data_IF_842868239985
#
_entry.id   IF_842868239985
#
_cell.length_a   1.000
_cell.length_b   1.000
_cell.length_c   1.000
_cell.angle_alpha   90.00
_cell.angle_beta   90.00
_cell.angle_gamma   90.00
#
_symmetry.space_group_name_H-M   'P 1'
#
loop_
_entity.id
_entity.type
_entity.pdbx_description
1 polymer ?
#
# COMPACT_ATOMS: atom_id res chain seq x y z
N UNK A 1 5.33 19.53 -57.17
CA UNK A 1 4.35 18.52 -55.82
C UNK A 1 5.07 18.69 -54.78
N UNK A 2 5.40 19.61 -54.17
CA UNK A 2 5.86 19.41 -52.74
C UNK A 2 5.75 17.86 -51.50
N UNK A 3 6.16 17.11 -51.65
CA UNK A 3 6.49 16.07 -50.38
C UNK A 3 6.62 16.90 -49.07
N UNK A 4 5.85 17.10 -48.56
CA UNK A 4 6.25 16.99 -46.59
C UNK A 4 6.56 16.07 -46.43
N UNK A 5 7.71 15.60 -45.90
CA UNK A 5 8.25 14.82 -44.97
C UNK A 5 7.83 15.25 -43.58
N UNK A 6 7.43 14.49 -42.57
CA UNK A 6 7.43 14.77 -41.10
C UNK A 6 8.14 13.57 -40.69
N UNK A 7 9.43 14.21 -40.11
CA UNK A 7 9.79 13.42 -39.28
C UNK A 7 9.53 13.40 -38.13
N UNK A 8 8.74 12.36 -37.73
CA UNK A 8 8.78 12.26 -36.35
C UNK A 8 9.88 11.88 -35.34
N UNK A 9 10.46 13.14 -34.70
CA UNK A 9 11.03 12.53 -33.64
C UNK A 9 10.53 12.65 -32.50
N UNK A 10 10.28 10.35 -32.33
CA UNK A 10 10.52 10.27 -31.32
C UNK A 10 11.53 10.50 -30.10
N UNK A 11 11.80 11.22 -29.12
CA UNK A 11 12.37 11.41 -28.23
C UNK A 11 12.34 10.73 -27.27
N UNK A 12 13.04 9.49 -26.56
CA UNK A 12 12.91 8.58 -26.04
C UNK A 12 12.27 9.59 -24.84
N UNK A 13 11.14 9.13 -24.14
CA UNK A 13 11.01 9.24 -22.89
C UNK A 13 12.26 9.46 -22.01
N UNK A 14 12.71 10.43 -21.56
CA UNK A 14 14.31 10.35 -20.62
C UNK A 14 13.54 10.03 -19.60
N UNK A 15 13.56 9.15 -18.31
CA UNK A 15 13.09 9.32 -17.36
C UNK A 15 13.36 10.40 -16.33
N UNK A 16 12.21 11.11 -16.28
CA UNK A 16 12.24 12.31 -15.30
C UNK A 16 12.25 11.80 -14.45
N UNK A 17 13.77 11.31 -13.57
CA UNK A 17 13.87 11.31 -12.04
C UNK A 17 12.04 11.95 -11.81
N UNK A 18 11.72 11.58 -10.51
CA UNK A 18 11.30 12.12 -9.68
C UNK A 18 11.53 13.27 -8.74
N UNK A 19 11.66 14.42 -8.69
CA UNK A 19 11.92 15.55 -7.88
C UNK A 19 12.61 15.01 -6.19
N UNK A 20 11.95 14.11 -5.92
CA UNK A 20 11.76 13.61 -4.28
C UNK A 20 12.23 11.86 -4.46
N UNK A 21 12.57 11.35 -5.04
CA UNK A 21 13.12 9.87 -5.70
C UNK A 21 14.01 9.41 -4.46
N UNK A 22 13.89 8.61 -4.01
CA UNK A 22 15.87 8.15 -3.12
C UNK A 22 16.79 7.98 -4.27
N UNK A 23 17.95 8.60 -3.49
CA UNK A 23 19.42 8.49 -4.44
C UNK A 23 19.84 7.09 -4.97
N UNK A 24 20.34 7.17 -5.69
CA UNK A 24 20.61 5.80 -6.93
C UNK A 24 21.62 5.32 -5.30
N UNK A 25 21.30 3.89 -5.58
CA UNK A 25 22.15 2.92 -4.76
C UNK A 25 21.16 2.67 -3.26
N UNK A 26 20.06 3.95 -2.85
CA UNK A 26 19.76 4.14 -1.89
C UNK A 26 19.25 2.69 -1.09
N UNK A 27 18.64 1.84 -1.52
CA UNK A 27 17.78 0.20 -1.69
C UNK A 27 19.25 -0.67 -1.94
N UNK A 28 19.86 -0.26 -2.33
CA UNK A 28 20.89 -1.46 -2.93
C UNK A 28 20.70 -2.85 -1.75
N UNK A 29 20.78 -3.95 -2.03
CA UNK A 29 20.62 -5.23 -1.60
C UNK A 29 19.30 -5.90 -0.59
N UNK A 30 18.24 -5.37 -1.35
CA UNK A 30 16.82 -5.60 -0.86
C UNK A 30 16.17 -6.87 -1.59
N UNK A 31 16.73 -6.73 -3.44
CA UNK A 31 16.27 -7.26 -4.39
C UNK A 31 15.83 -8.90 -4.12
N UNK A 32 14.77 -9.51 -4.10
CA UNK A 32 14.44 -10.77 -3.85
C UNK A 32 14.51 -11.36 -2.40
N UNK A 33 14.61 -10.43 -1.83
CA UNK A 33 14.30 -10.40 -0.21
C UNK A 33 12.53 -10.39 -0.03
N UNK A 34 12.19 -11.04 1.43
CA UNK A 34 11.02 -10.78 1.75
C UNK A 34 10.34 -11.25 2.89
N UNK A 35 9.40 -10.54 3.53
CA UNK A 35 9.00 -11.06 5.20
C UNK A 35 10.43 -10.53 6.06
N UNK A 36 10.78 -11.27 7.19
CA UNK A 36 11.37 -10.91 8.31
C UNK A 36 13.12 -10.52 7.68
N UNK A 37 13.55 -11.09 6.54
CA UNK A 37 14.62 -11.05 5.98
C UNK A 37 14.44 -9.31 4.96
N UNK A 38 13.83 -8.98 3.87
CA UNK A 38 13.62 -7.90 4.00
C UNK A 38 13.45 -6.88 4.70
N UNK A 39 12.64 -7.00 6.15
CA UNK A 39 12.60 -6.20 7.27
C UNK A 39 13.87 -5.44 8.21
N UNK A 40 14.77 -6.42 8.27
CA UNK A 40 16.22 -6.83 8.57
C UNK A 40 16.97 -5.82 7.74
N UNK A 41 16.92 -5.86 6.08
CA UNK A 41 17.48 -4.96 5.39
C UNK A 41 17.04 -3.58 5.62
N UNK A 42 15.69 -3.55 5.08
CA UNK A 42 14.89 -2.38 5.08
C UNK A 42 15.66 -1.57 6.40
N UNK A 43 15.95 -2.46 7.53
CA UNK A 43 15.93 -1.29 9.09
C UNK A 43 17.90 -1.19 8.96
N UNK A 44 18.47 -2.14 8.66
CA UNK A 44 19.75 -1.48 8.32
C UNK A 44 19.72 -0.29 7.61
N UNK A 45 18.84 -0.03 6.38
CA UNK A 45 19.20 1.03 5.35
C UNK A 45 18.65 2.19 6.24
N UNK A 46 17.89 1.83 7.17
CA UNK A 46 17.01 3.11 7.98
C UNK A 46 17.54 3.50 9.36
N UNK A 47 18.38 2.79 9.89
CA UNK A 47 18.67 2.84 11.10
C UNK A 47 19.52 4.05 11.47
N UNK A 48 20.62 4.40 10.52
CA UNK A 48 21.73 5.49 11.25
C UNK A 48 21.24 6.62 10.77
N UNK A 49 20.20 7.06 11.02
CA UNK A 49 19.46 8.70 11.19
C UNK A 49 20.16 9.65 12.02
N UNK A 50 20.45 10.83 11.65
CA UNK A 50 20.49 11.50 12.46
C UNK A 50 19.72 12.19 13.45
N UNK A 51 19.81 12.06 14.82
CA UNK A 51 18.89 12.48 15.85
C UNK A 51 18.64 14.08 16.25
N UNK A 52 17.56 14.47 15.92
CA UNK A 52 17.58 15.70 15.86
C UNK A 52 16.87 16.29 17.37
N UNK A 53 17.21 17.59 18.07
CA UNK A 53 16.45 17.20 18.98
C UNK A 53 14.78 18.09 18.81
N UNK A 54 14.32 18.05 20.01
CA UNK A 54 12.62 17.84 19.69
C UNK A 54 12.17 18.66 20.19
N UNK A 55 12.36 19.66 18.71
CA UNK A 55 11.77 20.97 18.34
C UNK A 55 10.98 21.19 17.08
N UNK A 56 10.41 22.04 17.58
CA UNK A 56 9.33 22.48 16.11
C UNK A 56 9.56 23.12 14.94
N UNK A 57 10.68 23.58 14.56
CA UNK A 57 11.06 23.97 13.87
C UNK A 57 11.05 23.46 12.28
N UNK A 58 10.93 21.99 12.48
CA UNK A 58 10.85 21.20 11.08
C UNK A 58 9.96 21.47 10.60
N UNK A 59 8.49 21.61 11.32
CA UNK A 59 7.06 21.51 11.02
C UNK A 59 6.95 22.91 9.89
N UNK A 60 7.99 24.06 9.94
CA UNK A 60 7.34 25.05 8.90
C UNK A 60 8.05 24.57 7.79
N UNK A 61 8.59 23.67 7.52
CA UNK A 61 9.41 23.39 6.48
C UNK A 61 8.65 21.85 5.85
N UNK A 62 8.24 21.22 6.69
CA UNK A 62 7.82 19.87 6.15
C UNK A 62 6.17 19.55 6.16
N UNK A 63 5.40 20.62 7.26
CA UNK A 63 3.85 20.71 7.08
C UNK A 63 3.35 22.16 6.70
N UNK A 64 4.47 22.90 5.61
CA UNK A 64 3.76 24.09 5.39
C UNK A 64 2.73 24.13 4.38
N UNK A 65 1.85 25.18 4.79
CA UNK A 65 0.91 25.49 3.35
C UNK A 65 1.56 26.40 2.64
N UNK A 66 1.63 25.66 1.20
CA UNK A 66 2.29 26.53 0.10
C UNK A 66 0.79 27.79 -1.12
N UNK A 67 -0.15 27.57 -0.41
CA UNK A 67 -0.90 28.46 -0.74
C UNK A 67 -1.01 29.61 0.62
N UNK A 68 -0.68 29.23 1.66
CA UNK A 68 -0.83 30.42 2.76
C UNK A 68 0.63 30.50 3.73
N UNK A 69 1.38 31.46 2.96
CA UNK A 69 2.63 31.94 3.62
C UNK A 69 2.79 31.68 5.34
N UNK A 70 3.51 30.96 5.92
CA UNK A 70 3.84 31.04 7.35
C UNK A 70 2.69 30.24 8.09
N UNK A 71 1.77 29.48 7.37
CA UNK A 71 1.21 28.37 7.74
C UNK A 71 1.48 26.85 7.80
N UNK A 72 0.71 26.10 8.33
CA UNK A 72 0.77 24.86 8.00
C UNK A 72 0.01 23.87 7.87
N UNK A 73 -0.27 22.91 7.71
CA UNK A 73 -1.40 21.92 7.10
C UNK A 73 -1.19 21.22 8.61
N UNK A 74 -2.49 20.98 9.43
CA UNK A 74 -2.95 20.39 10.16
C UNK A 74 -3.21 18.59 9.97
N UNK A 75 -2.99 17.30 10.29
CA UNK A 75 -3.09 16.23 9.84
C UNK A 75 -4.76 15.96 10.55
N UNK A 76 -5.37 15.26 10.12
CA UNK A 76 -6.84 15.10 10.60
C UNK A 76 -7.96 15.80 9.86
N UNK A 77 -7.10 17.20 9.72
CA UNK A 77 -8.21 18.36 9.89
C UNK A 77 -8.47 18.84 8.21
N UNK A 78 -6.95 18.96 7.84
CA UNK A 78 -6.15 19.59 6.28
C UNK A 78 -6.21 21.06 6.76
N UNK A 79 -6.38 21.56 7.18
CA UNK A 79 -6.80 22.95 8.05
C UNK A 79 -5.21 23.69 7.74
N UNK A 80 -5.61 24.73 7.34
CA UNK A 80 -4.14 25.98 7.33
C UNK A 80 -4.51 26.33 8.66
N UNK A 81 -3.23 26.41 9.48
CA UNK A 81 -3.52 27.30 10.35
C UNK A 81 -1.97 28.35 10.44
N UNK A 82 -1.90 29.82 10.98
CA UNK A 82 -0.63 30.27 11.33
C UNK A 82 0.48 29.15 12.36
N UNK A 83 1.69 29.26 11.79
CA UNK A 83 2.83 28.03 12.47
C UNK A 83 2.84 28.56 14.08
N UNK A 84 2.45 29.81 14.48
CA UNK A 84 1.51 30.41 15.87
C UNK A 84 2.18 30.13 17.31
N UNK A 85 1.50 29.88 17.93
CA UNK A 85 2.18 29.56 19.11
C UNK A 85 1.77 28.00 19.53
N UNK A 86 2.93 27.26 19.72
CA UNK A 86 3.03 25.71 20.36
C UNK A 86 3.02 25.60 21.79
N UNK A 87 1.94 25.00 22.37
CA UNK A 87 0.67 24.21 21.75
C UNK A 87 -0.36 24.80 21.89
N UNK A 88 -0.79 25.97 21.76
CA UNK A 88 -1.84 26.30 21.75
C UNK A 88 -2.62 26.32 20.22
N UNK A 89 -2.18 26.96 19.24
CA UNK A 89 -2.96 26.90 17.23
C UNK A 89 -2.74 25.46 17.21
N UNK A 90 -1.61 25.30 17.25
CA UNK A 90 -1.29 23.42 17.26
C UNK A 90 -0.30 22.86 18.06
N UNK A 91 -0.59 21.25 18.01
CA UNK A 91 0.26 20.65 18.94
C UNK A 91 1.39 19.23 18.02
N UNK A 92 2.22 18.80 18.16
CA UNK A 92 2.85 17.26 17.93
C UNK A 92 1.72 15.87 18.07
N UNK A 93 1.58 15.29 17.03
CA UNK A 93 0.79 14.22 16.81
C UNK A 93 2.41 13.80 16.77
N UNK A 94 2.18 12.22 17.85
CA UNK A 94 3.15 11.00 17.64
C UNK A 94 2.29 9.75 17.04
N UNK A 95 2.37 9.55 15.41
CA UNK A 95 1.40 8.64 14.61
C UNK A 95 1.78 7.34 15.72
N UNK A 96 3.04 7.17 16.04
CA UNK A 96 3.13 6.04 17.30
C UNK A 96 2.97 6.52 18.42
N UNK A 97 2.14 6.93 19.25
CA UNK A 97 2.05 7.09 20.45
C UNK A 97 2.75 7.11 21.71
N UNK A 98 4.07 7.54 22.31
CA UNK A 98 4.59 7.47 23.26
C UNK A 98 4.24 6.88 24.27
N UNK A 99 2.86 6.45 24.84
CA UNK A 99 2.87 5.73 25.89
C UNK A 99 2.54 4.09 25.07
N UNK A 100 2.72 3.53 23.86
CA UNK A 100 2.95 2.22 23.13
C UNK A 100 4.26 2.35 22.82
N UNK A 101 4.86 2.65 23.45
CA UNK A 101 6.78 1.99 23.33
C UNK A 101 7.43 2.62 22.96
N UNK A 102 7.24 3.68 22.57
CA UNK A 102 8.34 4.79 22.34
C UNK A 102 8.55 5.81 23.67
N UNK A 103 10.05 5.64 23.78
CA UNK A 103 10.69 6.56 24.93
C UNK A 103 10.98 7.80 24.93
N UNK A 104 11.75 8.30 25.63
CA UNK A 104 11.76 9.76 25.99
C UNK A 104 13.12 10.27 25.58
N UNK A 105 14.05 9.39 24.96
CA UNK A 105 15.85 10.09 25.08
C UNK A 105 16.18 9.36 24.07
N UNK A 106 15.55 8.33 23.21
CA UNK A 106 15.88 7.40 22.39
C UNK A 106 15.85 7.69 21.15
N UNK A 107 16.26 7.60 20.15
CA UNK A 107 16.67 7.88 18.39
C UNK A 107 14.51 8.20 17.97
N UNK A 108 13.73 7.27 18.57
CA UNK A 108 13.07 7.37 18.33
C UNK A 108 12.01 8.21 19.17
N UNK A 109 12.28 8.97 20.28
CA UNK A 109 11.93 10.16 20.55
C UNK A 109 11.58 11.20 20.00
N UNK A 110 12.53 11.64 18.70
CA UNK A 110 12.46 12.34 17.76
C UNK A 110 12.37 12.26 16.12
N UNK A 111 12.16 11.30 15.90
CA UNK A 111 12.10 10.94 14.50
C UNK A 111 10.70 11.82 13.91
N UNK A 112 10.59 12.52 13.06
CA UNK A 112 10.08 13.03 12.35
C UNK A 112 9.49 12.32 11.55
N UNK A 113 9.57 11.10 10.77
CA UNK A 113 8.73 10.11 10.07
C UNK A 113 7.57 9.81 10.75
N UNK A 114 7.83 10.02 12.21
CA UNK A 114 6.42 9.51 13.26
C UNK A 114 5.51 10.56 13.29
N UNK A 115 5.61 12.02 13.17
CA UNK A 115 5.19 13.30 13.22
C UNK A 115 4.44 13.70 12.54
N UNK A 116 3.55 14.83 13.34
CA UNK A 116 2.96 15.39 12.61
C UNK A 116 1.70 16.46 13.69
N UNK A 117 1.63 17.95 12.68
CA UNK A 117 1.38 19.20 13.02
C UNK A 117 -0.42 18.61 13.17
N UNK A 118 -0.97 18.78 14.26
CA UNK A 118 -2.15 18.08 15.33
C UNK A 118 -2.96 19.66 15.54
N UNK A 119 -4.39 19.61 15.08
CA UNK A 119 -4.93 20.62 16.43
C UNK A 119 -5.09 19.98 17.88
N UNK A 120 -4.57 20.95 18.92
CA UNK A 120 -4.73 20.19 20.74
C UNK A 120 -5.94 19.09 20.82
N UNK A 121 -6.65 19.79 20.55
CA UNK A 121 -7.99 19.10 20.94
C UNK A 121 -8.10 17.68 20.43
N UNK A 122 -7.99 17.38 19.35
CA UNK A 122 -8.15 16.55 17.74
C UNK A 122 -6.86 15.26 18.45
N UNK A 123 -5.86 15.93 19.28
CA UNK A 123 -4.40 15.37 19.81
C UNK A 123 -5.17 14.60 20.98
N UNK A 124 -5.46 15.31 21.88
CA UNK A 124 -6.38 14.25 23.10
C UNK A 124 -7.41 13.49 23.29
N UNK A 125 -7.85 13.82 22.15
CA UNK A 125 -9.51 13.26 21.51
C UNK A 125 -8.71 11.73 20.75
N UNK A 126 -8.00 11.94 19.99
CA UNK A 126 -7.14 10.55 19.46
C UNK A 126 -6.40 9.65 20.79
N UNK A 127 -6.07 10.47 21.73
CA UNK A 127 -5.10 9.70 22.69
C UNK A 127 -3.86 8.60 22.46
N UNK A 128 -4.17 7.64 22.38
CA UNK A 128 -3.18 6.64 22.34
C UNK A 128 -4.40 5.01 21.62
N UNK A 129 -5.48 5.83 20.85
CA UNK A 129 -6.14 4.67 19.99
C UNK A 129 -5.61 4.08 19.24
N UNK A 130 -5.25 2.72 18.79
CA UNK A 130 -4.69 2.28 17.42
C UNK A 130 -5.61 2.31 16.63
N UNK A 131 -4.95 2.58 15.41
CA UNK A 131 -5.26 3.40 13.85
C UNK A 131 -6.37 2.17 13.68
N UNK A 132 -7.30 2.14 12.96
CA UNK A 132 -8.53 1.42 12.19
C UNK A 132 -9.39 1.63 11.68
N UNK A 133 -10.56 1.01 11.39
CA UNK A 133 -11.75 1.09 11.07
C UNK A 133 -12.73 1.38 12.41
N UNK A 134 -13.20 2.27 12.45
CA UNK A 134 -14.21 3.10 13.73
C UNK A 134 -15.38 1.91 13.00
N UNK A 135 -16.07 1.28 14.37
CA UNK A 135 -17.64 0.32 13.61
C UNK A 135 -18.25 1.23 14.37
N UNK A 136 -19.57 1.48 13.95
CA UNK A 136 -20.75 2.05 14.71
C UNK A 136 -21.62 0.71 15.40
N UNK A 137 -21.50 -0.25 15.56
CA UNK A 137 -21.32 -1.36 16.59
C UNK A 137 -20.58 -1.66 18.04
N UNK A 138 -19.47 -0.35 18.13
CA UNK A 138 -18.75 -0.54 19.43
C UNK A 138 -19.25 0.64 20.10
N UNK A 139 -19.01 0.10 21.26
CA UNK A 139 -18.93 1.45 22.15
C UNK A 139 -18.26 2.64 21.87
N UNK A 140 -19.07 3.78 22.26
CA UNK A 140 -18.30 5.38 22.38
C UNK A 140 -18.13 5.67 20.75
N UNK A 141 -18.82 5.23 19.71
CA UNK A 141 -18.58 5.46 18.37
C UNK A 141 -18.79 6.94 18.14
N UNK A 142 -18.06 7.53 17.18
CA UNK A 142 -18.18 8.83 17.13
C UNK A 142 -18.10 8.97 15.68
N UNK A 143 -18.91 9.04 14.78
CA UNK A 143 -19.06 9.06 12.99
C UNK A 143 -18.08 10.42 12.50
N UNK A 144 -17.85 10.30 11.15
CA UNK A 144 -17.73 12.03 10.82
C UNK A 144 -18.52 12.76 11.09
N UNK A 145 -18.49 13.99 10.94
CA UNK A 145 -18.96 15.10 11.53
C UNK A 145 -19.07 15.36 13.48
N UNK A 146 -18.46 14.29 14.02
CA UNK A 146 -18.46 14.51 15.97
C UNK A 146 -17.54 15.19 15.90
N UNK A 147 -16.78 16.02 15.71
CA UNK A 147 -15.35 16.67 15.94
C UNK A 147 -15.07 17.78 14.25
N UNK A 148 -15.95 19.10 15.04
CA UNK A 148 -16.03 19.97 14.35
C UNK A 148 -14.49 20.92 13.60
N UNK A 149 -13.40 20.18 14.70
CA UNK A 149 -11.66 20.52 14.40
C UNK A 149 -11.27 19.36 13.44
N UNK A 150 -11.83 18.10 13.21
CA UNK A 150 -11.74 17.17 12.45
C UNK A 150 -12.35 16.48 11.70
N UNK A 151 -13.65 16.93 10.79
CA UNK A 151 -14.55 16.56 10.63
C UNK A 151 -15.11 14.87 9.97
N UNK A 152 -13.83 14.88 9.17
CA UNK A 152 -13.96 13.38 8.59
C UNK A 152 -13.07 12.02 9.09
N UNK A 153 -12.79 12.62 10.57
CA UNK A 153 -12.57 11.52 11.34
C UNK A 153 -13.50 10.53 11.95
N UNK A 154 -13.13 9.66 11.86
CA UNK A 154 -14.41 8.77 12.86
C UNK A 154 -13.68 8.09 14.21
N UNK A 155 -13.78 7.41 15.31
CA UNK A 155 -13.47 6.99 15.98
C UNK A 155 -14.47 6.06 16.69
N UNK A 156 -14.26 4.88 17.86
CA UNK A 156 -14.53 4.04 18.95
C UNK A 156 -13.94 4.03 20.09
N UNK A 157 -14.49 3.00 21.00
CA UNK A 157 -13.16 2.55 22.27
C UNK A 157 -12.32 2.30 21.56
N UNK A 158 -12.03 1.28 20.21
CA UNK A 158 -10.78 0.55 19.96
C UNK A 158 -10.06 1.19 19.10
N UNK A 159 -10.56 2.19 17.97
CA UNK A 159 -10.10 2.55 16.79
C UNK A 159 -9.98 3.77 16.75
N UNK A 160 -9.18 4.50 16.39
CA UNK A 160 -8.94 6.14 15.34
C UNK A 160 -9.00 5.64 14.07
N UNK A 161 -9.72 6.56 13.04
CA UNK A 161 -9.87 6.11 11.48
C UNK A 161 -9.97 7.51 11.23
N UNK A 162 -9.13 7.53 10.82
CA UNK A 162 -8.34 9.14 9.96
C UNK A 162 -9.12 9.13 8.83
N UNK A 163 -9.16 10.62 8.01
CA UNK A 163 -9.60 11.14 6.95
C UNK A 163 -8.95 10.19 5.86
N UNK A 164 -9.88 9.70 4.50
CA UNK A 164 -9.12 9.39 3.40
C UNK A 164 -7.65 9.68 2.89
N UNK A 165 -7.83 11.03 2.98
CA UNK A 165 -6.42 11.56 2.47
C UNK A 165 -4.93 11.09 3.48
N UNK A 166 -5.46 11.08 4.59
CA UNK A 166 -4.35 10.53 5.94
C UNK A 166 -4.04 9.60 5.83
N UNK A 167 -4.96 8.20 5.62
CA UNK A 167 -5.35 6.77 5.77
C UNK A 167 -3.65 5.82 5.50
N UNK A 168 -3.47 6.40 3.94
CA UNK A 168 -1.95 6.28 3.43
C UNK A 168 -1.01 6.57 4.34
N UNK A 169 -1.01 8.11 4.90
CA UNK A 169 0.21 8.07 4.87
C UNK A 169 0.51 7.88 6.70
N UNK A 170 -0.82 8.10 7.16
CA UNK A 170 -0.79 7.22 8.67
C UNK A 170 0.01 5.60 8.59
N UNK A 171 -0.73 4.66 7.61
CA UNK A 171 -0.21 3.26 7.38
C UNK A 171 1.48 3.20 7.48
N UNK A 172 1.77 4.26 6.40
CA UNK A 172 3.77 4.43 6.06
C UNK A 172 4.60 4.82 7.22
N UNK A 173 3.36 5.42 7.56
CA UNK A 173 4.76 6.04 9.32
C UNK A 173 4.70 4.64 10.12
N UNK A 174 3.93 4.50 10.31
CA UNK A 174 2.98 3.08 11.39
C UNK A 174 3.78 1.92 10.97
N UNK A 175 4.27 1.87 9.59
CA UNK A 175 4.96 0.79 9.24
C UNK A 175 6.33 0.66 8.97
N UNK A 176 6.49 2.32 8.97
CA UNK A 176 8.53 2.83 9.43
C UNK A 176 8.37 2.37 10.64
N UNK A 177 7.98 3.03 11.59
CA UNK A 177 7.98 2.77 12.96
C UNK A 177 8.47 1.42 13.49
N UNK A 178 7.26 0.55 13.17
CA UNK A 178 7.48 -0.98 13.11
C UNK A 178 9.44 -1.36 12.66
N UNK A 179 9.45 -1.17 11.47
CA UNK A 179 10.81 -1.60 11.17
C UNK A 179 12.01 -1.11 11.38
N UNK A 180 11.56 0.39 11.84
CA UNK A 180 12.71 1.00 12.20
C UNK A 180 13.56 1.04 13.54
N UNK A 181 12.40 0.63 14.66
CA UNK A 181 12.75 0.19 16.07
C UNK A 181 12.21 -1.45 15.77
N UNK A 182 12.98 -2.01 16.50
CA UNK A 182 13.15 -3.56 16.99
C UNK A 182 13.47 -3.50 18.01
N UNK A 183 13.81 -2.49 19.08
CA UNK A 183 14.67 -2.50 20.72
C UNK A 183 15.80 -2.46 20.35
N UNK A 184 17.00 -3.12 19.37
CA UNK A 184 17.98 -3.20 19.57
C UNK A 184 19.27 -2.55 19.94
N UNK A 185 18.66 -1.15 19.76
CA UNK A 185 19.64 0.65 20.00
C UNK A 185 19.01 0.81 21.17
N UNK A 186 19.96 1.66 22.32
CA UNK A 186 19.92 2.09 23.63
C UNK A 186 18.40 2.63 23.87
N UNK A 187 17.91 2.82 24.24
CA UNK A 187 16.65 3.36 24.84
C UNK A 187 15.54 2.97 23.63
N UNK A 188 15.30 2.65 23.13
CA UNK A 188 14.62 2.25 22.20
C UNK A 188 13.47 0.36 22.82
N UNK A 189 12.02 0.21 22.12
CA UNK A 189 11.70 -0.66 22.52
C UNK A 189 11.36 -1.27 21.06
N UNK A 190 10.79 -2.61 21.03
CA UNK A 190 10.53 -3.41 19.51
C UNK A 190 9.01 -3.20 19.85
N UNK A 191 9.48 -2.38 18.51
CA UNK A 191 7.59 -1.45 17.83
C UNK A 191 7.26 -2.48 16.99
N UNK A 192 5.75 -3.30 17.18
CA UNK A 192 5.21 -4.18 16.62
C UNK A 192 4.00 -3.61 16.05
N UNK A 193 3.36 -4.28 14.95
CA UNK A 193 2.03 -4.08 14.52
C UNK A 193 1.07 -5.41 14.66
N UNK A 194 -0.10 -4.93 15.51
CA UNK A 194 -0.98 -5.96 15.46
C UNK A 194 -2.57 -5.86 15.05
N UNK A 195 -3.35 -7.21 14.77
CA UNK A 195 -4.55 -7.29 14.68
C UNK A 195 -5.54 -6.89 15.53
N UNK A 196 -4.72 -6.83 17.05
CA UNK A 196 -4.74 -7.16 18.72
C UNK A 196 -4.08 -6.30 19.60
N UNK A 197 -4.06 -4.93 19.44
CA UNK A 197 -3.48 -4.23 20.23
C UNK A 197 -4.21 -3.98 21.49
N UNK A 198 -3.46 -4.05 22.77
CA UNK A 198 -4.28 -3.69 24.12
C UNK A 198 -5.44 -2.43 24.02
N UNK A 199 -6.39 -2.69 24.44
CA UNK A 199 -7.20 -1.20 24.95
C UNK A 199 -7.47 -1.15 25.98
N UNK A 200 -6.46 -1.63 27.73
CA UNK A 200 -6.17 -1.07 28.29
C UNK A 200 -4.72 -1.28 29.02
N UNK A 201 -4.48 -0.56 29.78
CA UNK A 201 -3.13 -0.60 30.52
C UNK A 201 -2.50 -2.15 30.92
N UNK A 202 -1.63 -2.53 30.79
CA UNK A 202 -0.02 -1.70 30.33
C UNK A 202 -0.41 -1.89 28.40
N UNK A 203 -0.34 -0.71 28.15
CA UNK A 203 -0.20 -0.42 26.54
C UNK A 203 0.61 -1.18 25.76
N UNK A 204 1.28 -1.90 26.34
CA UNK A 204 2.63 -2.55 25.79
C UNK A 204 3.30 -0.88 24.53
N UNK A 205 3.50 -2.26 23.36
CA UNK A 205 4.86 -1.40 22.59
C UNK A 205 3.98 -2.09 21.03
N UNK A 206 2.67 -2.35 20.89
CA UNK A 206 1.84 -2.78 19.73
C UNK A 206 1.03 -1.35 19.64
N UNK A 207 0.44 -1.58 18.02
CA UNK A 207 0.13 -0.12 17.45
C UNK A 207 -0.69 -0.71 16.15
N UNK A 208 -1.58 -0.53 15.78
CA UNK A 208 -2.68 -0.25 14.39
C UNK A 208 -3.03 -1.71 13.81
N UNK A 209 -3.93 -1.89 13.35
CA UNK A 209 -4.87 -3.09 12.66
C UNK A 209 -3.89 -3.32 11.36
N UNK A 210 -2.97 -4.14 11.61
CA UNK A 210 -2.30 -4.82 10.53
C UNK A 210 -3.20 -4.55 9.30
N UNK A 211 -3.97 -5.21 9.28
CA UNK A 211 -5.23 -5.33 7.86
C UNK A 211 -5.87 -4.27 7.19
N UNK A 212 -6.33 -3.05 8.20
CA UNK A 212 -6.38 -2.11 7.90
C UNK A 212 -5.43 -1.04 7.18
N UNK A 213 -4.40 -1.20 7.97
CA UNK A 213 -2.91 -0.44 7.56
C UNK A 213 -2.41 -0.34 5.44
N UNK A 214 -2.19 -2.16 6.06
CA UNK A 214 -2.48 -2.82 4.47
C UNK A 214 -3.22 -2.27 3.12
N UNK A 215 -4.21 -2.29 3.73
CA UNK A 215 -5.58 -1.87 2.65
C UNK A 215 -5.53 -0.14 2.59
N UNK A 216 -4.93 0.23 3.63
CA UNK A 216 -4.99 1.94 3.22
C UNK A 216 -3.68 2.08 2.56
N UNK A 217 -2.52 1.63 2.74
CA UNK A 217 -1.81 1.71 2.03
C UNK A 217 -1.77 1.87 0.32
N UNK A 218 -2.64 0.55 -0.07
CA UNK A 218 -2.83 -0.24 -0.87
C UNK A 218 -3.57 1.23 -2.11
N UNK A 219 -4.87 1.74 -1.32
CA UNK A 219 -5.89 2.53 -1.38
C UNK A 219 -5.13 3.69 -1.23
N UNK A 220 -4.53 4.20 -0.78
CA UNK A 220 -4.30 5.52 -1.03
C UNK A 220 -2.70 5.54 -1.14
N UNK A 221 -2.25 5.48 -2.55
CA UNK A 221 -0.95 5.81 -2.70
C UNK A 221 -0.07 6.83 -2.15
N UNK A 222 1.34 7.21 -2.05
CA UNK A 222 1.86 8.45 -1.68
C UNK A 222 1.68 10.02 -2.69
N UNK A 223 1.38 10.65 -2.03
CA UNK A 223 1.24 11.86 -2.97
C UNK A 223 2.23 12.79 -2.85
N UNK A 224 2.33 13.50 -4.21
CA UNK A 224 3.28 14.87 -3.84
C UNK A 224 3.98 15.09 -2.73
N UNK A 225 2.99 15.73 -2.05
CA UNK A 225 3.03 16.32 -0.48
C UNK A 225 3.69 15.23 0.29
N UNK A 226 3.16 14.43 0.56
CA UNK A 226 4.19 13.24 1.60
C UNK A 226 5.14 12.70 0.92
N UNK A 227 5.87 12.48 -0.61
CA UNK A 227 7.05 12.47 -1.24
C UNK A 227 8.11 13.72 -1.30
N UNK A 228 7.58 14.83 -1.01
CA UNK A 228 8.30 15.94 -0.50
C UNK A 228 8.96 16.14 0.69
N UNK A 229 7.97 15.55 1.88
CA UNK A 229 7.99 15.76 3.30
C UNK A 229 9.13 14.75 3.47
N UNK A 230 9.15 13.18 3.16
CA UNK A 230 10.32 12.24 2.85
C UNK A 230 11.15 13.03 2.60
N UNK A 231 11.53 13.12 1.27
CA UNK A 231 13.07 14.04 0.56
C UNK A 231 13.35 15.10 1.51
N UNK A 232 12.78 15.63 1.91
CA UNK A 232 13.21 17.25 3.01
C UNK A 232 13.49 16.43 4.31
N UNK A 233 12.98 15.23 5.16
CA UNK A 233 13.61 14.47 6.12
C UNK A 233 14.85 14.33 5.81
N UNK A 234 15.24 13.28 4.67
CA UNK A 234 15.98 13.12 4.00
C UNK A 234 17.42 13.94 3.80
N UNK A 235 16.63 15.16 3.07
CA UNK A 235 18.18 16.16 2.44
C UNK A 235 18.51 16.64 3.33
N UNK A 236 17.32 17.50 4.43
CA UNK A 236 17.57 18.53 5.64
C UNK A 236 18.07 18.20 6.77
N UNK A 237 17.30 17.29 7.86
CA UNK A 237 17.13 16.86 8.93
C UNK A 237 17.92 15.63 9.67
N UNK A 238 17.06 13.68 9.16
CA UNK A 238 17.23 13.01 9.35
C UNK A 238 18.26 11.99 8.72
N UNK A 239 18.68 12.40 7.05
CA UNK A 239 19.24 11.71 6.52
C UNK A 239 19.13 10.06 6.21
N UNK A 240 17.83 9.85 6.85
CA UNK A 240 17.16 8.56 6.20
C UNK A 240 16.09 8.90 5.62
N UNK A 241 15.12 7.91 5.10
CA UNK A 241 14.08 8.19 4.07
C UNK A 241 12.38 6.93 5.03
N UNK A 242 11.80 6.98 4.74
CA UNK A 242 10.91 6.05 4.41
C UNK A 242 10.44 5.50 3.27
N UNK A 243 11.07 3.89 3.93
CA UNK A 243 10.84 2.89 2.45
C UNK A 243 9.34 2.70 1.81
N UNK A 244 8.15 2.95 3.10
CA UNK A 244 7.15 2.82 2.26
C UNK A 244 6.66 3.92 1.63
N UNK A 245 6.83 5.06 2.10
CA UNK A 245 6.58 6.08 1.31
C UNK A 245 7.17 6.28 -0.26
N UNK A 246 8.58 5.98 -0.65
CA UNK A 246 9.19 5.39 -2.06
C UNK A 246 8.81 4.32 -2.54
N UNK A 247 8.51 3.55 -1.82
CA UNK A 247 8.26 2.16 -2.46
C UNK A 247 7.24 1.19 -1.15
N UNK A 248 5.62 2.29 -2.01
CA UNK A 248 4.61 1.80 -0.98
C UNK A 248 4.18 0.01 -1.17
N UNK A 249 4.20 -0.57 -2.02
CA UNK A 249 4.07 -2.29 -1.75
C UNK A 249 5.60 -2.72 -1.17
N UNK A 250 6.25 -2.01 -0.85
CA UNK A 250 7.12 -3.30 0.45
C UNK A 250 6.34 -3.55 1.74
N UNK A 251 5.69 -2.99 1.92
CA UNK A 251 4.79 -3.11 3.12
C UNK A 251 4.03 -4.26 2.88
N UNK A 252 3.78 -4.92 1.82
CA UNK A 252 2.96 -6.22 1.89
C UNK A 252 4.38 -7.17 1.58
N UNK A 253 4.92 -6.83 1.17
CA UNK A 253 6.19 -7.91 1.05
C UNK A 253 6.95 -7.85 1.94
N UNK A 254 6.91 -7.21 3.39
CA UNK A 254 7.22 -7.43 4.40
C UNK A 254 6.65 -7.83 5.56
N UNK A 255 5.31 -7.57 5.83
CA UNK A 255 4.34 -7.37 6.70
C UNK A 255 3.04 -8.66 6.72
N UNK A 256 2.51 -9.38 5.24
CA UNK A 256 2.11 -9.94 4.82
C UNK A 256 2.54 -11.56 4.90
N UNK A 257 2.01 -12.72 5.35
CA UNK A 257 2.75 -14.04 5.63
C UNK A 257 2.68 -14.74 4.30
N UNK A 258 3.59 -15.56 4.15
CA UNK A 258 3.97 -15.95 2.93
C UNK A 258 3.05 -16.70 1.88
N UNK A 259 1.53 -17.12 3.10
CA UNK A 259 0.53 -17.95 2.44
C UNK A 259 -0.58 -17.10 1.86
N UNK A 260 -0.03 -15.78 1.81
CA UNK A 260 -1.05 -14.71 1.38
C UNK A 260 -0.58 -14.10 -0.17
N UNK A 261 -1.26 -14.11 -1.29
CA UNK A 261 -0.61 -13.58 -2.36
C UNK A 261 -0.69 -11.77 -1.86
N UNK A 262 0.79 -11.55 -2.91
CA UNK A 262 0.71 -10.29 -2.49
C UNK A 262 1.71 -9.20 -3.81
N UNK A 263 1.23 -8.62 -4.45
CA UNK A 263 1.89 -7.81 -5.38
C UNK A 263 3.49 -7.65 -5.18
N UNK A 264 3.55 -6.64 -3.88
CA UNK A 264 4.68 -6.29 -3.62
C UNK A 264 6.00 -7.25 -3.43
N UNK A 265 5.45 -8.38 -2.86
CA UNK A 265 6.20 -9.72 -2.56
C UNK A 265 6.30 -10.48 -4.26
N UNK A 266 5.50 -10.12 -4.89
CA UNK A 266 5.54 -10.72 -6.59
C UNK A 266 6.68 -10.23 -7.51
N UNK A 267 6.57 -8.89 -7.42
CA UNK A 267 7.24 -7.66 -7.99
C UNK A 267 8.43 -7.68 -7.08
N UNK A 268 8.76 -8.08 -5.88
CA UNK A 268 10.38 -8.02 -5.32
C UNK A 268 11.03 -9.13 -5.46
N UNK A 269 10.36 -10.12 -6.18
CA UNK A 269 11.17 -11.37 -6.89
C UNK A 269 10.85 -11.47 -8.05
N UNK A 270 10.64 -10.29 -8.68
CA UNK A 270 10.66 -10.61 -9.99
C UNK A 270 11.28 -8.98 -10.81
N UNK A 271 11.42 -8.33 -9.98
CA UNK A 271 11.61 -7.15 -10.54
C UNK A 271 13.05 -6.54 -9.40
N UNK A 272 13.67 -6.02 -9.66
CA UNK A 272 14.74 -5.08 -8.83
C UNK A 272 13.83 -3.93 -8.46
N UNK A 273 14.93 -3.09 -7.48
CA UNK A 273 13.80 -1.94 -7.16
C UNK A 273 14.45 -0.71 -8.02
N UNK A 274 15.26 -0.81 -8.85
CA UNK A 274 15.36 0.16 -9.79
C UNK A 274 14.46 0.23 -10.73
N UNK A 275 13.84 -1.26 -11.20
CA UNK A 275 12.78 -1.58 -12.41
C UNK A 275 11.53 -1.20 -11.96
N UNK A 276 11.75 -1.07 -10.82
CA UNK A 276 9.92 -0.71 -9.56
C UNK A 276 9.84 0.93 -10.08
N UNK A 277 10.52 1.37 -10.75
CA UNK A 277 10.48 2.79 -10.92
C UNK A 277 9.81 3.35 -12.29
N UNK A 278 9.91 2.23 -13.34
CA UNK A 278 9.42 1.98 -14.66
C UNK A 278 8.21 1.27 -14.43
N UNK A 279 6.90 2.07 -14.68
CA UNK A 279 5.67 1.10 -14.84
C UNK A 279 5.70 0.45 -15.82
N UNK A 280 6.04 0.63 -17.24
CA UNK A 280 6.42 -0.52 -18.12
C UNK A 280 6.99 -1.46 -18.23
N UNK A 281 7.74 -1.75 -17.39
CA UNK A 281 8.59 -2.77 -16.89
C UNK A 281 7.89 -3.60 -15.75
N UNK A 282 7.71 -2.91 -14.73
CA UNK A 282 7.27 -3.76 -13.37
C UNK A 282 6.42 -3.30 -12.72
N UNK A 283 5.64 -2.18 -13.49
CA UNK A 283 4.05 -2.06 -13.59
C UNK A 283 3.17 -3.26 -13.61
N UNK A 284 1.44 -2.62 -13.77
CA UNK A 284 0.17 -3.73 -14.15
C UNK A 284 0.29 -4.12 -15.54
N UNK A 285 0.16 -2.93 -16.59
CA UNK A 285 0.39 -3.18 -17.68
C UNK A 285 1.40 -3.25 -18.55
N UNK A 286 3.01 -3.39 -17.59
CA UNK A 286 4.11 -3.67 -18.49
C UNK A 286 3.94 -5.24 -18.48
N UNK A 287 5.27 -4.97 -19.99
CA UNK A 287 5.32 -6.35 -20.45
C UNK A 287 6.87 -6.45 -20.94
N UNK A 288 7.58 -7.09 -20.13
CA UNK A 288 9.08 -6.98 -20.22
C UNK A 288 9.59 -7.98 -21.20
N UNK A 289 8.58 -9.07 -21.63
CA UNK A 289 9.38 -10.54 -22.13
C UNK A 289 8.14 -10.17 -23.40
N UNK A 290 7.88 -9.42 -23.49
CA UNK A 290 6.86 -9.21 -25.17
C UNK A 290 6.20 -10.14 -25.57
N UNK A 291 5.60 -10.83 -24.81
CA UNK A 291 4.54 -11.84 -25.21
C UNK A 291 2.81 -11.68 -25.16
N UNK A 292 2.50 -10.59 -25.60
CA UNK A 292 1.66 -9.71 -25.45
C UNK A 292 0.67 -10.18 -23.58
N UNK A 293 1.79 -10.51 -22.50
CA UNK A 293 0.58 -10.62 -21.51
C UNK A 293 1.07 -9.86 -20.48
N UNK A 294 -0.09 -8.75 -19.66
CA UNK A 294 0.71 -8.09 -18.75
C UNK A 294 1.10 -8.69 -17.81
N UNK A 295 1.80 -8.20 -16.50
CA UNK A 295 2.27 -8.44 -15.26
C UNK A 295 1.64 -9.01 -14.52
N UNK A 296 -0.23 -8.07 -14.19
CA UNK A 296 -0.90 -8.21 -13.53
C UNK A 296 -1.73 -9.63 -14.06
N UNK A 297 -1.80 -10.09 -15.11
CA UNK A 297 -2.06 -11.65 -16.03
C UNK A 297 -1.36 -12.34 -15.21
N UNK A 298 0.10 -12.15 -15.82
CA UNK A 298 1.29 -12.66 -15.50
C UNK A 298 1.04 -13.29 -13.52
N UNK A 299 0.93 -12.42 -12.85
CA UNK A 299 0.77 -12.67 -11.65
C UNK A 299 -0.74 -13.28 -11.16
N UNK A 300 -1.61 -13.56 -11.65
CA UNK A 300 -2.94 -13.24 -11.47
C UNK A 300 -2.41 -15.04 -11.53
N UNK A 301 -2.04 -15.42 -12.71
CA UNK A 301 -2.11 -17.06 -13.39
C UNK A 301 -0.86 -17.44 -12.95
N UNK A 302 -0.13 -16.91 -11.92
CA UNK A 302 1.47 -17.97 -12.12
C UNK A 302 2.30 -17.76 -13.07
N UNK A 303 2.35 -17.30 -13.65
CA UNK A 303 3.52 -17.47 -14.80
C UNK A 303 4.62 -16.13 -14.12
N UNK A 304 5.30 -16.67 -15.52
CA UNK A 304 6.92 -15.51 -15.06
C UNK A 304 7.28 -14.50 -16.05
N UNK A 305 7.03 -13.07 -15.56
CA UNK A 305 7.17 -11.95 -16.52
C UNK A 305 8.33 -11.50 -17.23
N UNK A 306 9.20 -12.64 -17.10
CA UNK A 306 10.76 -12.80 -17.85
C UNK A 306 10.90 -13.63 -18.96
N UNK A 307 9.96 -14.97 -19.04
CA UNK A 307 9.98 -15.76 -19.86
C UNK A 307 8.26 -15.90 -20.89
N UNK A 308 8.37 -15.33 -21.97
CA UNK A 308 7.59 -15.83 -22.96
C UNK A 308 6.25 -16.82 -22.89
N UNK A 309 5.38 -16.77 -22.56
CA UNK A 309 4.61 -18.54 -22.21
C UNK A 309 3.29 -18.00 -22.01
N UNK A 310 2.51 -18.59 -22.65
CA UNK A 310 1.12 -18.33 -23.03
C UNK A 310 0.56 -20.21 -21.82
N UNK A 311 1.57 -20.54 -21.47
CA UNK A 311 1.37 -21.76 -20.32
C UNK A 311 0.60 -21.80 -19.22
N UNK A 312 -0.71 -21.10 -19.25
CA UNK A 312 -1.39 -21.20 -17.68
C UNK A 312 -2.32 -20.32 -17.70
N UNK A 313 -1.88 -19.71 -18.83
CA UNK A 313 -3.72 -18.79 -19.58
C UNK A 313 -5.19 -19.69 -19.79
N UNK A 314 -5.94 -19.09 -19.23
CA UNK A 314 -7.07 -19.70 -19.35
C UNK A 314 -7.91 -20.29 -20.72
N UNK A 315 -8.31 -21.61 -20.45
CA UNK A 315 -8.45 -22.60 -21.75
C UNK A 315 -9.72 -23.06 -21.24
N UNK A 316 -10.83 -22.74 -22.76
CA UNK A 316 -11.77 -23.61 -22.71
C UNK A 316 -11.61 -25.18 -23.62
N UNK A 317 -12.65 -25.92 -22.88
CA UNK A 317 -12.54 -27.49 -23.26
C UNK A 317 -14.24 -27.63 -23.41
N UNK A 318 -14.41 -29.04 -23.90
CA UNK A 318 -15.35 -29.33 -23.51
C UNK A 318 -15.26 -30.68 -22.19
N UNK A 319 -16.07 -30.98 -21.83
CA UNK A 319 -16.53 -32.39 -20.70
C UNK A 319 -16.64 -33.41 -21.48
N UNK A 320 -16.63 -34.40 -20.71
CA UNK A 320 -17.21 -35.69 -21.20
C UNK A 320 -18.85 -35.48 -21.29
N UNK A 321 -19.67 -35.17 -20.86
CA UNK A 321 -20.78 -35.17 -20.75
C UNK A 321 -21.15 -33.94 -21.81
N UNK A 322 -20.40 -32.91 -22.35
CA UNK A 322 -20.47 -32.86 -23.72
C UNK A 322 -20.94 -30.66 -23.32
N UNK A 323 -20.61 -30.86 -21.84
CA UNK A 323 -20.31 -29.79 -21.42
C UNK A 323 -19.01 -28.48 -21.51
N UNK A 324 -19.11 -26.63 -21.90
CA UNK A 324 -18.58 -26.21 -22.42
C UNK A 324 -17.62 -26.05 -20.26
N UNK A 325 -16.58 -26.01 -20.51
CA UNK A 325 -15.45 -25.68 -19.06
C UNK A 325 -14.61 -24.95 -19.72
N UNK A 326 -14.55 -24.18 -18.81
CA UNK A 326 -13.46 -22.92 -18.10
C UNK A 326 -12.13 -23.34 -17.50
N UNK A 327 -11.11 -23.92 -17.87
CA UNK A 327 -9.96 -24.59 -17.07
C UNK A 327 -8.91 -22.80 -16.97
N UNK A 328 -8.49 -22.83 -15.56
CA UNK A 328 -7.64 -21.33 -15.53
C UNK A 328 -6.88 -21.09 -14.03
N UNK A 329 -6.09 -21.26 -14.16
CA UNK A 329 -5.15 -20.87 -12.85
C UNK A 329 -5.62 -20.03 -12.09
N UNK A 330 -5.40 -19.74 -10.84
CA UNK A 330 -5.82 -18.45 -9.81
C UNK A 330 -4.82 -18.32 -8.57
N UNK A 331 -4.48 -17.67 -7.99
CA UNK A 331 -4.09 -17.63 -6.64
C UNK A 331 -5.22 -17.93 -5.42
N UNK A 332 -4.72 -18.57 -4.83
CA UNK A 332 -5.40 -19.00 -3.43
C UNK A 332 -5.11 -17.30 -2.64
N UNK A 333 -6.45 -17.64 -2.07
CA UNK A 333 -6.88 -16.22 -1.56
C UNK A 333 -6.52 -14.93 -1.99
N UNK A 334 -7.15 -15.24 -2.90
CA UNK A 334 -6.70 -13.83 -4.23
C UNK A 334 -7.27 -12.36 -3.73
N UNK A 335 -8.45 -12.64 -2.93
CA UNK A 335 -9.49 -11.67 -2.73
C UNK A 335 -8.67 -10.99 -1.08
N UNK A 336 -7.94 -11.27 -0.82
CA UNK A 336 -7.08 -10.85 0.30
C UNK A 336 -5.70 -9.98 -0.40
N UNK A 337 -5.31 -10.49 -1.34
CA UNK A 337 -4.64 -9.61 -2.32
C UNK A 337 -5.21 -8.78 -3.47
N UNK A 338 -6.77 -8.00 -2.90
CA UNK A 338 -7.34 -7.29 -3.94
C UNK A 338 -7.52 -7.85 -5.00
N UNK A 339 -7.62 -9.16 -5.20
CA UNK A 339 -7.66 -9.51 -6.99
C UNK A 339 -8.61 -10.21 -7.52
N UNK A 340 -10.03 -10.03 -8.18
CA UNK A 340 -10.93 -10.92 -8.43
C UNK A 340 -10.76 -11.26 -10.02
N UNK A 341 -11.39 -12.14 -10.19
CA UNK A 341 -11.06 -13.18 -11.27
C UNK A 341 -12.75 -13.33 -11.74
N UNK A 342 -13.19 -12.75 -12.26
CA UNK A 342 -14.88 -12.22 -13.27
C UNK A 342 -14.90 -13.11 -14.46
N UNK A 343 -15.70 -14.59 -14.03
CA UNK A 343 -15.92 -15.15 -15.32
C UNK A 343 -17.10 -14.34 -16.61
N UNK A 344 -16.27 -14.19 -17.67
CA UNK A 344 -17.55 -13.30 -17.72
C UNK A 344 -17.65 -14.45 -19.60
N UNK A 345 -19.10 -14.19 -20.68
CA UNK A 345 -19.13 -14.33 -21.84
C UNK A 345 -19.71 -13.43 -22.65
N UNK A 346 -19.48 -14.02 -23.86
CA UNK A 346 -20.00 -13.07 -25.11
C UNK A 346 -20.15 -13.93 -26.36
N UNK A 347 -21.52 -13.38 -26.79
CA UNK A 347 -21.89 -14.07 -28.49
C UNK A 347 -21.53 -13.48 -29.48
N UNK A 348 -20.63 -12.45 -29.13
CA UNK A 348 -20.50 -11.61 -30.40
C UNK A 348 -18.44 -11.02 -30.50
N UNK A 349 -18.12 -11.30 -29.48
CA UNK A 349 -16.70 -10.75 -29.00
C UNK A 349 -16.73 -9.23 -28.29
N UNK A 350 -18.15 -8.67 -28.56
CA UNK A 350 -18.34 -7.09 -28.09
C UNK A 350 -18.73 -6.77 -27.12
N UNK A 351 -19.76 -7.65 -26.43
CA UNK A 351 -20.32 -7.05 -25.28
C UNK A 351 -20.02 -8.49 -24.39
N UNK A 352 -19.54 -8.01 -23.32
CA UNK A 352 -19.38 -9.28 -22.25
C UNK A 352 -20.26 -9.11 -21.26
N UNK A 353 -20.85 -9.93 -20.90
CA UNK A 353 -21.51 -9.78 -19.44
C UNK A 353 -21.02 -11.14 -18.83
N UNK A 354 -21.18 -10.98 -16.96
CA UNK A 354 -21.22 -12.15 -16.10
C UNK A 354 -22.06 -12.93 -16.53
N UNK A 355 -21.14 -14.27 -15.87
CA UNK A 355 -21.84 -15.39 -16.32
C UNK A 355 -22.84 -16.02 -15.00
N UNK A 356 -24.50 -16.39 -15.81
CA UNK A 356 -25.20 -16.92 -15.24
C UNK A 356 -25.33 -17.46 -13.66
N UNK A 357 -24.06 -18.44 -13.44
CA UNK A 357 -23.56 -19.00 -12.11
C UNK A 357 -22.53 -19.69 -13.33
N UNK A 358 -21.81 -20.81 -12.37
CA UNK A 358 -21.12 -21.88 -12.43
C UNK A 358 -21.14 -22.76 -11.73
N UNK A 359 -20.80 -23.73 -12.01
CA UNK A 359 -20.57 -24.96 -10.96
C UNK A 359 -19.22 -25.18 -10.90
N UNK A 360 -18.34 -25.74 -9.79
CA UNK A 360 -17.06 -26.38 -9.51
C UNK A 360 -17.01 -28.11 -10.17
N UNK A 361 -16.43 -27.94 -11.06
CA UNK A 361 -16.08 -29.51 -12.05
C UNK A 361 -14.41 -30.21 -11.16
N UNK A 362 -13.97 -29.20 -11.19
CA UNK A 362 -12.23 -29.64 -10.58
C UNK A 362 -11.62 -28.92 -10.02
N UNK A 363 -10.94 -29.09 -8.82
CA UNK A 363 -9.46 -27.98 -8.15
C UNK A 363 -8.78 -28.84 -8.19
N UNK A 364 -7.22 -28.18 -8.67
CA UNK A 364 -5.93 -29.08 -8.00
C UNK A 364 -5.64 -27.74 -7.59
N UNK A 365 -4.86 -28.13 -6.35
CA UNK A 365 -3.86 -26.99 -5.55
C UNK A 365 -2.29 -27.22 -6.25
N UNK A 366 -1.60 -26.09 -6.47
CA UNK A 366 0.20 -25.95 -6.82
C UNK A 366 0.36 -25.02 -6.40
N UNK A 367 0.84 -25.33 -5.14
CA UNK A 367 1.38 -24.50 -3.88
C UNK A 367 0.16 -23.54 -3.85
N UNK A 368 0.81 -21.96 -3.79
CA UNK A 368 -0.32 -21.18 -3.70
C UNK A 368 -0.97 -20.74 -4.84
N UNK A 369 -1.84 -21.55 -5.80
CA UNK A 369 -1.87 -21.74 -7.03
C UNK A 369 -2.66 -22.32 -6.76
N UNK A 370 -4.32 -22.46 -7.74
CA UNK A 370 -5.18 -23.40 -7.46
C UNK A 370 -5.54 -22.92 -9.25
N UNK A 371 -5.57 -24.70 -9.68
CA UNK A 371 -6.01 -24.62 -11.28
C UNK A 371 -7.44 -24.93 -11.00
N UNK A 372 -8.75 -24.48 -11.92
CA UNK A 372 -9.94 -24.56 -11.69
C UNK A 372 -10.30 -24.70 -12.84
N UNK A 373 -10.95 -25.91 -12.90
CA UNK A 373 -12.02 -26.40 -13.95
C UNK A 373 -13.22 -25.92 -13.59
N UNK A 374 -14.21 -24.83 -14.66
CA UNK A 374 -15.55 -24.76 -14.44
C UNK A 374 -16.53 -24.86 -15.09
N UNK A 375 -18.02 -24.82 -14.78
CA UNK A 375 -19.09 -25.04 -16.17
C UNK A 375 -20.08 -23.74 -15.93
N UNK A 376 -20.31 -23.03 -17.34
CA UNK A 376 -20.95 -22.49 -17.00
C UNK A 376 -22.81 -23.01 -16.34
N UNK A 377 -23.77 -22.05 -15.57
CA UNK A 377 -24.81 -22.95 -15.22
C UNK A 377 -25.65 -22.38 -16.56
N UNK A 378 -25.77 -22.72 -17.59
CA UNK A 378 -26.71 -21.97 -18.95
C UNK A 378 -28.10 -22.27 -18.15
N UNK A 379 -29.28 -21.22 -18.26
CA UNK A 379 -30.82 -21.79 -18.61
C UNK A 379 -30.67 -22.99 -19.96
N UNK A 380 -31.88 -22.92 -19.84
CA UNK A 380 -32.39 -24.50 -20.60
C UNK A 380 -32.24 -23.79 -22.28
N UNK A 381 -32.23 -22.84 -23.06
CA UNK A 381 -31.54 -22.11 -23.94
C UNK A 381 -29.84 -21.43 -23.95
N UNK A 382 -28.89 -22.38 -23.38
CA UNK A 382 -27.67 -22.00 -23.84
C UNK A 382 -27.39 -21.40 -25.73
N UNK A 383 -26.63 -20.15 -25.72
CA UNK A 383 -26.33 -19.55 -26.98
C UNK A 383 -26.05 -20.79 -27.58
N UNK A 384 -25.99 -20.49 -29.32
CA UNK A 384 -25.20 -21.45 -30.44
C UNK A 384 -24.27 -21.44 -30.32
N UNK A 385 -23.48 -20.38 -29.87
CA UNK A 385 -22.02 -19.67 -30.08
C UNK A 385 -22.17 -18.54 -28.90
N UNK A 386 -21.01 -19.40 -27.80
CA UNK A 386 -20.55 -18.67 -26.83
C UNK A 386 -18.31 -18.87 -26.90
N UNK A 387 -18.16 -17.26 -26.37
CA UNK A 387 -17.05 -17.09 -25.96
C UNK A 387 -16.24 -16.55 -24.47
N UNK A 388 -15.70 -17.39 -23.87
CA UNK A 388 -15.57 -17.52 -22.53
C UNK A 388 -14.42 -16.56 -22.30
N UNK A 389 -14.45 -16.35 -21.03
CA UNK A 389 -12.88 -14.94 -20.18
C UNK A 389 -12.76 -15.53 -19.10
N UNK A 390 -11.69 -14.76 -18.68
CA UNK A 390 -11.09 -14.50 -16.90
C UNK A 390 -11.08 -13.32 -17.52
N UNK A 391 -11.86 -12.39 -17.05
CA UNK A 391 -11.23 -10.67 -16.31
C UNK A 391 -10.61 -10.79 -14.88
N UNK A 392 -9.59 -10.05 -14.82
CA UNK A 392 -9.28 -9.95 -13.66
C UNK A 392 -8.77 -8.49 -13.71
N UNK A 393 -9.17 -8.38 -12.43
CA UNK A 393 -9.11 -6.77 -11.85
C UNK A 393 -8.41 -6.63 -10.69
N UNK A 394 -7.99 -5.71 -10.04
CA UNK A 394 -7.34 -5.46 -8.91
C UNK A 394 -8.03 -4.10 -8.20
N UNK A 395 -8.40 -3.82 -6.96
CA UNK A 395 -8.49 -3.25 -5.96
C UNK A 395 -7.48 -1.89 -6.42
#
# INVERSE_FOLDING_TARGET
MARLLFLCFFLPAGLIASAFAPPPGYYEGLDGKTGASLEAALREIIADHTVIPYITEPYRVLDADFSQTGNILLIFSGFSVPFGSFPVDWNREHIWPRSRGVGDVGPDHSDLHAFRPINPSVNSARSNLPFGRASPFLPGYLPPGSYPLAPLVARDSTAWEPPDDDKGRVARAIFYMAVRYDGSEPNTENLRLTNSPPLSGPWGNTMGYLDDLIEWNRRHPPESAERRRNQQIFARYQHNRNPFVDHPDLAEAVFLSASVPSWGRWRILHFTLEEWSDPEISGFLGDPDRDGIPNLHEWAFGLNPRVPSQSGLPRVSMDPDGGLTLTYRRLHQADQAGLFYMKEYSTDLVEWRPWPGSSLIQETAFGALRLRTVRPNWPDTAPDTVFLRIRVERD
#
